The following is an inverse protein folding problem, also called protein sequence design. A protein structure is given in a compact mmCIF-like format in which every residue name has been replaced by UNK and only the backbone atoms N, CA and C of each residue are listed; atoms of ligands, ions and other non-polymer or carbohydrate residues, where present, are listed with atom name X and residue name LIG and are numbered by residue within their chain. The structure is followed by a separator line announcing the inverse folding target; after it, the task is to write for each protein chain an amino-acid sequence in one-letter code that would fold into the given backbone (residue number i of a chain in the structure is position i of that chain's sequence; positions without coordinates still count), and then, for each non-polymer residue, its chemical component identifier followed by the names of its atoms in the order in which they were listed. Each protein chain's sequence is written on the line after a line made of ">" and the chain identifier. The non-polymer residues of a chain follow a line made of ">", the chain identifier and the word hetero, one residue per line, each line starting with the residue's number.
data_IF_696114803812
#
_entry.id   IF_696114803812
#
_cell.length_a   1.000
_cell.length_b   1.000
_cell.length_c   1.000
_cell.angle_alpha   90.00
_cell.angle_beta   90.00
_cell.angle_gamma   90.00
#
_symmetry.space_group_name_H-M   'P 1'
#
loop_
_entity.id
_entity.type
_entity.pdbx_description
1 polymer ?
#
# COMPACT_ATOMS: atom_id res chain seq x y z
N UNK A 1 -15.82 -22.20 -6.49
CA UNK A 1 -15.91 -20.76 -6.23
C UNK A 1 -16.27 -20.77 -4.28
N UNK A 2 -14.98 -20.52 -3.23
CA UNK A 2 -15.28 -20.03 -2.34
C UNK A 2 -16.14 -18.98 -2.20
N UNK A 3 -17.50 -18.66 -1.54
CA UNK A 3 -18.14 -17.87 -1.01
C UNK A 3 -17.65 -16.86 -0.25
N UNK A 4 -17.07 -16.50 -0.66
CA UNK A 4 -16.43 -14.94 0.31
C UNK A 4 -17.48 -14.46 1.02
N UNK A 5 -17.22 -14.33 2.72
CA UNK A 5 -18.21 -13.85 3.29
C UNK A 5 -17.82 -12.36 3.54
N UNK A 6 -18.64 -11.66 3.04
CA UNK A 6 -18.09 -9.81 2.36
C UNK A 6 -17.99 -9.53 4.07
N UNK A 7 -18.99 -9.70 5.15
CA UNK A 7 -19.05 -9.21 6.08
C UNK A 7 -18.00 -9.74 7.29
N UNK A 8 -17.32 -10.96 7.12
CA UNK A 8 -15.54 -11.63 7.80
C UNK A 8 -15.00 -10.64 6.93
N UNK A 9 -14.85 -10.51 6.11
CA UNK A 9 -13.63 -9.38 5.49
C UNK A 9 -13.73 -8.15 5.88
N UNK A 10 -14.92 -7.42 5.93
CA UNK A 10 -14.90 -6.13 6.51
C UNK A 10 -14.80 -5.95 8.13
N UNK A 11 -14.99 -6.98 9.00
CA UNK A 11 -15.25 -7.20 9.85
C UNK A 11 -13.27 -7.39 10.29
N UNK A 12 -12.71 -7.89 9.45
CA UNK A 12 -10.77 -8.28 9.17
C UNK A 12 -10.36 -6.92 9.34
N UNK A 13 -10.55 -6.37 8.53
CA UNK A 13 -10.72 -4.77 8.07
C UNK A 13 -10.77 -4.37 9.02
N UNK A 14 -12.11 -3.62 9.58
CA UNK A 14 -11.98 -2.87 10.87
C UNK A 14 -10.96 -2.90 12.10
N UNK A 15 -11.01 -4.31 12.23
CA UNK A 15 -10.45 -5.06 13.42
C UNK A 15 -8.65 -4.49 12.82
N UNK A 16 -8.20 -4.70 11.83
CA UNK A 16 -6.51 -4.68 11.45
C UNK A 16 -7.01 -3.26 11.68
N UNK A 17 -7.23 -1.86 11.45
CA UNK A 17 -7.42 -0.54 11.31
C UNK A 17 -7.40 0.07 12.74
N UNK A 18 -8.41 -0.91 13.45
CA UNK A 18 -8.37 -0.44 15.27
C UNK A 18 -6.67 -1.15 15.87
N UNK A 19 -6.21 -2.08 15.31
CA UNK A 19 -5.05 -2.93 15.85
C UNK A 19 -3.94 -1.63 15.78
N UNK A 20 -3.65 -1.36 14.07
CA UNK A 20 -2.47 -0.16 13.68
C UNK A 20 -2.73 0.72 14.73
N UNK A 21 -4.04 1.53 14.58
CA UNK A 21 -4.40 2.77 15.66
C UNK A 21 -3.78 2.48 16.80
N UNK A 22 -4.16 1.83 18.07
CA UNK A 22 -3.49 1.24 18.73
C UNK A 22 -2.06 1.12 18.87
N UNK A 23 -1.39 0.68 18.31
CA UNK A 23 -0.18 0.96 18.07
C UNK A 23 0.97 2.26 17.52
N UNK A 24 0.02 3.30 17.41
CA UNK A 24 0.59 4.55 17.36
C UNK A 24 1.37 4.97 16.01
N UNK A 25 0.77 3.71 15.42
CA UNK A 25 1.66 4.23 13.48
C UNK A 25 0.24 5.55 13.13
N UNK A 26 1.53 6.47 12.83
CA UNK A 26 0.47 8.41 12.92
C UNK A 26 -0.40 7.80 11.82
N UNK A 27 -1.45 8.28 12.78
CA UNK A 27 -2.79 9.32 12.34
C UNK A 27 -3.05 10.07 11.37
N UNK A 28 -1.86 10.12 9.74
CA UNK A 28 -2.42 10.96 9.18
C UNK A 28 -2.97 10.09 7.66
N UNK A 29 -2.41 9.25 7.12
CA UNK A 29 -2.97 7.95 5.82
C UNK A 29 -2.11 6.76 6.56
N UNK A 30 -3.24 6.15 6.97
CA UNK A 30 -3.26 4.39 7.22
C UNK A 30 -4.09 4.05 6.67
N UNK A 31 -3.89 2.55 5.90
CA UNK A 31 -5.08 2.23 4.87
C UNK A 31 -4.96 1.08 4.99
N UNK A 32 -5.13 -0.06 5.46
CA UNK A 32 -5.61 -1.46 4.78
C UNK A 32 -6.79 -1.42 4.12
N UNK A 33 -7.27 -1.71 2.80
CA UNK A 33 -8.71 -2.02 1.63
C UNK A 33 -9.34 -0.67 2.26
N UNK A 34 -9.02 0.21 2.20
CA UNK A 34 -10.25 1.40 1.86
C UNK A 34 -11.48 1.75 3.33
N UNK A 35 -11.14 2.28 3.97
CA UNK A 35 -11.34 3.37 5.35
C UNK A 35 -11.48 4.42 4.59
N UNK A 36 -12.47 5.42 4.33
CA UNK A 36 -12.32 6.80 4.51
C UNK A 36 -11.94 7.88 5.16
N UNK A 37 -11.44 9.09 4.72
CA UNK A 37 -11.11 10.34 5.46
C UNK A 37 -11.39 10.44 7.17
N UNK A 38 -10.74 9.72 7.71
CA UNK A 38 -10.57 9.93 8.82
C UNK A 38 -9.05 9.53 9.81
N UNK A 39 -8.42 10.72 10.42
CA UNK A 39 -7.34 10.99 11.77
C UNK A 39 -8.33 10.16 12.67
N UNK A 40 -9.37 9.35 12.72
CA UNK A 40 -10.27 8.21 13.43
C UNK A 40 -10.41 6.81 13.26
N UNK A 41 -9.29 6.29 12.85
CA UNK A 41 -9.08 4.79 12.51
C UNK A 41 -9.87 4.03 14.01
N UNK A 42 -9.97 4.83 15.40
CA UNK A 42 -10.50 4.96 16.55
C UNK A 42 -12.37 5.08 15.97
N UNK A 43 -12.67 5.21 15.51
CA UNK A 43 -14.26 5.07 15.00
C UNK A 43 -14.76 4.65 13.37
N UNK A 44 -13.57 3.49 12.77
CA UNK A 44 -14.24 2.98 11.72
C UNK A 44 -15.20 1.90 12.13
N UNK A 45 -16.51 2.40 11.01
CA UNK A 45 -17.22 1.24 11.42
C UNK A 45 -17.38 1.19 9.43
N UNK A 46 -18.62 0.15 9.21
CA UNK A 46 -18.98 -1.07 8.38
C UNK A 46 -19.01 0.93 6.67
N UNK A 47 -19.66 1.77 7.11
CA UNK A 47 -20.54 3.06 6.41
C UNK A 47 -19.34 3.93 5.75
N UNK A 48 -17.85 3.52 6.65
CA UNK A 48 -16.65 4.49 6.68
C UNK A 48 -15.63 3.19 4.90
N UNK A 49 -16.39 2.19 4.67
CA UNK A 49 -15.17 1.38 3.59
C UNK A 49 -16.33 1.41 2.22
N UNK A 50 -15.17 1.93 1.59
CA UNK A 50 -16.30 1.85 0.29
C UNK A 50 -15.31 0.67 -0.88
N UNK A 51 -16.50 0.45 -1.64
CA UNK A 51 -16.00 -0.22 -2.73
C UNK A 51 -15.64 0.05 -3.93
N UNK A 52 -14.55 -0.29 -4.76
CA UNK A 52 -13.91 0.34 -5.78
C UNK A 52 -13.62 -0.78 -6.40
N UNK A 53 -13.92 -0.40 -8.06
CA UNK A 53 -13.03 -0.88 -9.64
C UNK A 53 -11.89 -1.04 -9.09
N UNK A 54 -11.37 -2.60 -9.15
CA UNK A 54 -9.73 -2.33 -9.68
C UNK A 54 -9.25 -1.92 -10.73
N UNK A 55 -10.41 -2.16 -11.94
CA UNK A 55 -10.15 -1.70 -13.67
C UNK A 55 -9.70 0.25 -13.31
N UNK A 56 -9.95 0.67 -12.20
CA UNK A 56 -10.01 2.31 -12.77
C UNK A 56 -10.33 3.40 -11.21
N UNK A 57 -10.09 2.61 -10.06
CA UNK A 57 -10.19 2.81 -8.70
C UNK A 57 -11.78 3.71 -8.82
N UNK A 58 -13.00 3.60 -9.44
CA UNK A 58 -13.56 4.32 -9.07
C UNK A 58 -14.74 3.91 -8.54
N UNK A 59 -15.63 4.61 -7.54
CA UNK A 59 -16.51 3.68 -6.43
C UNK A 59 -18.13 3.07 -6.86
N UNK A 60 -18.07 1.67 -6.59
CA UNK A 60 -19.60 1.36 -7.32
C UNK A 60 -20.56 2.06 -6.44
N UNK A 61 -20.47 2.69 -5.79
CA UNK A 61 -21.33 3.32 -4.75
C UNK A 61 -21.32 5.07 -4.76
N UNK A 62 -22.01 5.69 -6.01
CA UNK A 62 -21.86 7.06 -5.98
C UNK A 62 -22.24 7.76 -4.40
N UNK A 63 -23.07 7.07 -3.75
CA UNK A 63 -23.90 7.98 -3.11
C UNK A 63 -22.84 7.57 -1.90
N UNK A 64 -21.78 7.42 -1.79
CA UNK A 64 -20.83 7.12 -0.89
C UNK A 64 -20.36 8.02 -0.93
N UNK A 65 -19.85 8.89 0.40
CA UNK A 65 -18.40 9.57 0.44
C UNK A 65 -17.46 9.45 -0.13
N UNK A 66 -16.56 10.44 -0.77
CA UNK A 66 -15.55 10.40 -1.78
C UNK A 66 -14.12 9.95 -1.24
N UNK A 67 -13.78 8.60 -2.11
CA UNK A 67 -12.65 8.02 -1.66
C UNK A 67 -11.22 8.96 -1.47
N UNK A 68 -10.14 8.47 -0.75
CA UNK A 68 -8.87 8.90 -0.41
C UNK A 68 -8.10 8.90 -2.30
N UNK A 69 -7.79 10.15 -2.60
CA UNK A 69 -6.15 10.62 -3.61
C UNK A 69 -5.74 9.35 -3.91
N UNK A 70 -4.99 8.93 -3.02
CA UNK A 70 -3.98 7.68 -3.29
C UNK A 70 -4.70 6.47 -3.40
N UNK A 71 -5.79 6.36 -3.68
CA UNK A 71 -6.69 4.78 -4.09
C UNK A 71 -6.29 4.26 -5.32
N UNK A 72 -5.47 4.70 -5.84
CA UNK A 72 -4.69 4.46 -6.87
C UNK A 72 -3.51 3.69 -6.80
N UNK A 73 -2.90 3.85 -5.84
CA UNK A 73 -1.64 3.29 -5.25
C UNK A 73 -1.86 1.45 -5.07
N UNK A 74 -3.10 1.63 -4.17
CA UNK A 74 -4.01 0.19 -3.81
C UNK A 74 -4.67 -0.83 -5.51
N UNK A 75 -5.11 0.26 -6.10
CA UNK A 75 -5.60 -0.73 -7.35
C UNK A 75 -5.19 -1.10 -7.89
N UNK A 76 -4.11 -0.24 -8.73
CA UNK A 76 -2.31 -0.70 -9.86
C UNK A 76 -1.57 -1.63 -9.23
N UNK A 77 -1.86 -1.71 -7.81
CA UNK A 77 -0.77 -3.38 -6.93
C UNK A 77 -2.16 -4.07 -6.79
N UNK A 78 -2.89 -4.50 -7.03
CA UNK A 78 -4.20 -5.40 -7.38
C UNK A 78 -4.03 -5.87 -8.87
N UNK A 79 -3.99 -4.96 -9.90
CA UNK A 79 -3.94 -5.00 -11.43
C UNK A 79 -2.75 -5.89 -11.79
N UNK A 80 -1.89 -5.32 -11.01
CA UNK A 80 -0.29 -6.15 -11.37
C UNK A 80 -0.10 -7.16 -10.59
N UNK A 81 -0.37 -7.40 -9.98
CA UNK A 81 -0.08 -8.33 -8.48
C UNK A 81 -1.32 -9.56 -8.34
N UNK A 82 -1.65 -10.13 -9.10
CA UNK A 82 -3.09 -11.06 -9.02
C UNK A 82 -2.81 -11.84 -7.31
N UNK A 83 -1.92 -12.10 -6.53
CA UNK A 83 -1.49 -12.79 -5.71
C UNK A 83 -1.70 -11.70 -4.55
N UNK A 84 -1.66 -10.74 -4.30
CA UNK A 84 -2.40 -9.89 -3.79
C UNK A 84 -3.32 -9.21 -3.10
N UNK A 85 -3.46 -10.10 -2.06
CA UNK A 85 -4.95 -10.09 -1.49
C UNK A 85 -5.40 -8.82 -0.56
N UNK A 86 -4.08 -7.35 -0.28
CA UNK A 86 -4.18 -6.94 0.75
C UNK A 86 -3.05 -5.84 0.52
N UNK A 87 -3.62 -4.69 0.97
CA UNK A 87 -2.21 -3.57 0.43
C UNK A 87 -2.65 -2.80 1.77
N UNK A 88 -1.14 -1.99 2.37
CA UNK A 88 -1.12 -1.23 4.01
C UNK A 88 -0.32 -0.22 2.88
N UNK A 89 -0.87 1.32 2.78
CA UNK A 89 -0.22 2.12 3.12
C UNK A 89 0.19 2.90 4.27
N UNK A 90 1.25 3.82 4.93
CA UNK A 90 1.42 4.01 6.03
C UNK A 90 2.10 4.89 5.70
N UNK A 91 2.33 6.14 6.59
CA UNK A 91 3.71 6.88 6.86
C UNK A 91 3.96 6.67 8.28
N UNK A 92 4.87 5.58 8.67
CA UNK A 92 5.30 5.61 9.53
C UNK A 92 6.98 6.02 9.99
N UNK A 93 6.86 6.42 11.13
CA UNK A 93 7.81 7.28 11.53
C UNK A 93 9.06 6.50 11.62
N UNK A 94 9.51 5.31 12.14
CA UNK A 94 10.33 4.60 12.38
C UNK A 94 10.70 3.76 10.71
N UNK A 95 9.77 3.87 9.66
CA UNK A 95 10.42 3.42 8.42
C UNK A 95 10.90 4.87 7.36
N UNK A 96 10.29 6.16 7.75
CA UNK A 96 9.95 7.69 6.78
C UNK A 96 11.91 7.85 6.30
N UNK A 97 12.71 8.07 7.85
CA UNK A 97 13.94 8.24 7.34
C UNK A 97 14.68 7.35 6.22
N UNK A 98 14.12 6.48 6.02
CA UNK A 98 15.10 5.20 5.08
C UNK A 98 14.34 6.03 3.62
N UNK A 99 13.07 6.25 4.10
CA UNK A 99 12.50 6.97 2.53
C UNK A 99 13.22 8.11 1.97
N UNK A 100 14.64 8.50 2.74
CA UNK A 100 14.61 10.18 2.22
C UNK A 100 16.09 10.26 2.58
N UNK A 101 16.88 9.10 3.09
CA UNK A 101 18.07 9.21 3.03
C UNK A 101 19.05 7.88 2.37
N UNK A 102 20.48 7.56 2.12
CA UNK A 102 21.10 6.88 1.21
C UNK A 102 21.37 5.52 1.81
N UNK A 103 20.75 5.41 3.13
CA UNK A 103 20.47 4.54 3.62
C UNK A 103 19.55 3.30 3.46
N UNK A 104 19.78 2.42 3.18
CA UNK A 104 18.51 1.38 2.84
C UNK A 104 18.05 0.16 3.90
N UNK A 105 16.66 -0.06 4.03
CA UNK A 105 16.01 -0.08 4.98
C UNK A 105 16.57 -1.64 5.01
N UNK A 106 16.80 -2.63 5.85
CA UNK A 106 17.16 -3.64 5.62
C UNK A 106 16.98 -4.71 6.58
N UNK A 107 17.01 -6.22 6.67
CA UNK A 107 16.45 -7.09 7.76
C UNK A 107 18.42 -7.13 8.24
N UNK A 108 18.01 -7.00 9.68
CA UNK A 108 19.17 -6.97 10.82
C UNK A 108 19.10 -7.83 11.46
N UNK A 109 17.76 -8.61 11.94
CA UNK A 109 17.94 -10.17 12.46
C UNK A 109 16.04 -11.01 11.71
N UNK A 110 15.71 -12.02 12.02
CA UNK A 110 14.89 -12.70 11.73
C UNK A 110 13.60 -12.38 11.20
N UNK A 111 13.07 -11.70 12.43
CA UNK A 111 11.77 -10.97 11.82
C UNK A 111 11.64 -10.12 11.22
N UNK A 112 11.82 -8.95 10.11
CA UNK A 112 12.12 -8.85 8.77
C UNK A 112 12.76 -9.10 7.80
N UNK A 113 13.25 -10.99 8.04
CA UNK A 113 13.23 -11.65 6.90
C UNK A 113 12.64 -11.62 5.75
N UNK A 114 11.44 -11.41 5.56
CA UNK A 114 10.99 -11.05 4.51
C UNK A 114 10.97 -10.06 3.80
N UNK A 115 11.58 -8.83 4.02
CA UNK A 115 12.29 -8.08 3.20
C UNK A 115 12.90 -8.49 2.02
N UNK A 116 14.19 -9.71 2.52
CA UNK A 116 14.95 -9.80 1.09
C UNK A 116 16.18 -9.12 1.86
N UNK A 117 17.51 -9.77 0.68
CA UNK A 117 18.63 -9.44 0.78
C UNK A 117 18.77 -8.02 0.33
N UNK A 118 18.20 -7.58 -0.08
CA UNK A 118 18.36 -6.11 -0.91
C UNK A 118 17.92 -5.37 -0.26
N UNK A 119 16.93 -5.86 1.00
CA UNK A 119 15.95 -4.66 1.47
C UNK A 119 14.81 -3.62 0.65
N UNK A 120 14.32 -3.03 1.18
CA UNK A 120 13.21 -2.20 0.91
C UNK A 120 13.28 -1.36 -0.78
N UNK A 121 13.06 -1.45 -1.13
CA UNK A 121 13.22 -0.39 -2.58
C UNK A 121 12.03 1.03 -2.29
N UNK A 122 13.26 1.89 -2.72
CA UNK A 122 12.39 3.50 -2.56
C UNK A 122 11.97 3.69 -3.79
N UNK A 123 10.80 4.32 -3.98
CA UNK A 123 10.50 4.67 -4.99
C UNK A 123 10.46 6.16 -4.84
N UNK A 124 11.14 6.90 -6.14
CA UNK A 124 10.69 8.01 -6.26
C UNK A 124 9.86 8.66 -7.13
N UNK A 125 8.65 9.56 -7.04
CA UNK A 125 7.85 9.86 -7.65
C UNK A 125 8.27 10.94 -8.76
N UNK A 126 9.16 11.61 -8.40
CA UNK A 126 9.57 12.72 -9.07
C UNK A 126 10.31 12.62 -10.49
N UNK A 127 10.63 11.34 -11.27
CA UNK A 127 10.85 10.85 -12.16
C UNK A 127 9.52 10.49 -13.04
N UNK A 128 8.70 10.62 -12.21
CA UNK A 128 7.18 10.19 -13.37
C UNK A 128 6.25 11.54 -13.43
N UNK A 129 6.80 12.58 -12.82
CA UNK A 129 5.99 13.81 -13.67
C UNK A 129 6.09 14.44 -14.88
N UNK A 130 4.94 14.45 -15.45
CA UNK A 130 4.81 15.45 -16.35
C UNK A 130 4.49 16.86 -16.64
N UNK A 131 4.65 17.08 -17.49
CA UNK A 131 4.57 18.65 -17.58
C UNK A 131 3.31 19.10 -17.22
N UNK A 132 2.79 20.07 -16.33
CA UNK A 132 1.57 20.38 -15.92
C UNK A 132 0.94 19.92 -14.59
N UNK A 133 1.73 18.90 -14.12
CA UNK A 133 1.61 17.95 -12.98
C UNK A 133 1.72 18.65 -11.80
N UNK A 134 0.68 18.50 -10.83
CA UNK A 134 1.23 18.93 -9.63
C UNK A 134 2.20 18.15 -8.46
N UNK A 135 3.24 18.89 -8.28
CA UNK A 135 4.38 17.98 -7.92
C UNK A 135 4.38 18.33 -6.12
N UNK A 136 3.42 17.44 -5.46
CA UNK A 136 2.90 17.46 -4.01
C UNK A 136 3.49 16.36 -3.67
N UNK A 137 4.28 14.99 -4.32
CA UNK A 137 4.25 13.94 -3.62
C UNK A 137 3.00 13.36 -3.55
N UNK A 138 2.05 13.67 -3.85
CA UNK A 138 0.94 12.61 -3.73
C UNK A 138 0.62 11.74 -5.46
N UNK A 139 -0.10 10.74 -4.88
CA UNK A 139 -0.22 9.35 -6.10
C UNK A 139 -1.88 9.63 -6.11
N UNK A 140 -2.28 10.87 -6.87
CA UNK A 140 -3.81 11.49 -7.09
C UNK A 140 -4.29 10.67 -8.39
N UNK A 141 -3.60 9.80 -9.45
CA UNK A 141 -4.37 9.47 -10.76
C UNK A 141 -3.84 8.20 -10.47
N UNK A 142 -4.31 7.25 -12.02
CA UNK A 142 -4.09 5.98 -12.44
C UNK A 142 -2.23 5.81 -12.93
N UNK A 143 -2.37 7.07 -13.65
CA UNK A 143 -0.78 6.72 -14.24
C UNK A 143 0.40 7.12 -13.15
N UNK A 144 0.40 8.19 -12.49
CA UNK A 144 0.81 8.09 -11.23
C UNK A 144 0.84 6.99 -10.46
N UNK A 145 0.09 6.04 -9.96
CA UNK A 145 -0.44 5.03 -8.95
C UNK A 145 0.49 3.66 -9.98
N UNK A 146 0.63 3.96 -11.18
CA UNK A 146 1.21 2.38 -11.75
C UNK A 146 2.60 2.57 -11.88
N UNK A 147 3.21 3.83 -12.13
CA UNK A 147 4.66 3.88 -11.40
C UNK A 147 5.14 2.98 -10.16
N UNK A 148 4.16 2.86 -8.96
CA UNK A 148 5.23 2.38 -7.73
C UNK A 148 4.88 0.86 -8.04
N UNK A 149 3.90 0.56 -8.72
CA UNK A 149 3.27 -0.66 -9.08
C UNK A 149 4.24 -1.84 -9.67
N UNK A 150 5.07 -0.84 -10.82
CA UNK A 150 5.86 -1.36 -12.05
C UNK A 150 7.22 -0.93 -11.05
N UNK A 151 7.57 -0.14 -10.20
CA UNK A 151 9.14 -0.16 -9.85
C UNK A 151 8.90 -1.28 -8.95
N UNK A 152 8.24 -1.85 -7.76
CA UNK A 152 7.90 -3.00 -7.10
C UNK A 152 7.99 -3.77 -8.07
N UNK A 153 7.33 -3.99 -8.95
CA UNK A 153 7.75 -5.43 -10.13
C UNK A 153 9.08 -5.97 -11.25
N UNK A 154 9.81 -4.82 -11.05
CA UNK A 154 10.80 -5.04 -11.96
C UNK A 154 12.22 -5.47 -10.71
N UNK A 155 11.75 -4.66 -9.20
CA UNK A 155 12.61 -5.22 -8.14
C UNK A 155 12.36 -6.29 -7.91
N UNK A 156 11.34 -7.18 -7.70
CA UNK A 156 10.54 -8.30 -8.02
C UNK A 156 12.02 -9.27 -8.77
N UNK A 157 11.50 -9.13 -10.07
CA UNK A 157 11.68 -9.80 -10.91
C UNK A 157 13.60 -10.32 -10.93
N UNK A 158 13.89 -8.90 -10.59
CA UNK A 158 15.61 -9.25 -10.10
C UNK A 158 15.99 -9.70 -8.89
N UNK A 159 15.03 -10.60 -8.45
CA UNK A 159 15.23 -11.19 -7.15
C UNK A 159 15.10 -12.74 -7.23
N UNK A 160 14.65 -13.43 -8.75
CA UNK A 160 14.90 -14.92 -9.26
C UNK A 160 15.81 -15.49 -10.10
N UNK A 161 17.20 -14.61 -9.62
CA UNK A 161 18.46 -15.52 -9.96
C UNK A 161 18.83 -16.71 -9.01
N UNK A 162 18.48 -17.80 -9.32
CA UNK A 162 19.20 -19.16 -8.45
C UNK A 162 20.48 -18.85 -7.75
N UNK A 163 20.83 -18.82 -6.47
CA UNK A 163 21.42 -18.35 -5.75
C UNK A 163 22.04 -20.19 -5.96
N UNK A 164 23.59 -20.16 -6.35
CA UNK A 164 24.27 -20.97 -6.04
C UNK A 164 24.26 -21.70 -4.32
N UNK A 165 24.22 -22.77 -4.62
CA UNK A 165 24.65 -23.12 -3.07
C UNK A 165 25.90 -22.98 -2.49
N UNK A 166 25.78 -22.01 -1.13
CA UNK A 166 26.28 -21.12 0.12
C UNK A 166 26.92 -22.99 0.39
N UNK A 167 28.18 -22.90 0.20
CA UNK A 167 29.39 -23.72 0.66
C UNK A 167 29.22 -22.95 2.36
N UNK A 168 28.53 -23.97 3.21
CA UNK A 168 28.81 -24.13 5.01
C UNK A 168 29.68 -24.92 4.62
#
# INVERSE_FOLDING_TARGET
>A
MVSVNATSILSTLITANHVLHYHSEPRECLHILFCQNLSASAHLIYQHINELNVADASQTDPTRPRSFFERFIHSEIYKRFEDVNSVLHSHSPEVLPYTITDVPLKAVYHMPGFLGDHGVPNFDIAEFYEPGDQQDLLVSNPRLGAAPSQHLQCQLKNKFVPRSPALL
#
